data_IF_714804933520
#
_entry.id   IF_714804933520
#
_cell.length_a   1.000
_cell.length_b   1.000
_cell.length_c   1.000
_cell.angle_alpha   90.00
_cell.angle_beta   90.00
_cell.angle_gamma   90.00
#
_symmetry.space_group_name_H-M   'P 1'
#
loop_
_entity.id
_entity.type
_entity.pdbx_description
1 polymer ?
#
# COMPACT_ATOMS: atom_id res chain seq x y z
N UNK A 1 14.16 -12.56 -29.21
CA UNK A 1 14.96 -11.94 -27.92
C UNK A 1 14.10 -11.42 -27.34
N UNK A 2 14.07 -11.91 -26.17
CA UNK A 2 13.34 -11.67 -25.14
C UNK A 2 13.85 -10.77 -23.92
N UNK A 3 13.32 -9.56 -24.14
CA UNK A 3 13.97 -8.28 -23.22
C UNK A 3 13.84 -9.01 -21.92
N UNK A 4 15.34 -9.33 -21.48
CA UNK A 4 15.31 -9.41 -19.63
C UNK A 4 15.09 -7.90 -19.46
N UNK A 5 14.62 -7.43 -18.45
CA UNK A 5 14.53 -6.06 -18.49
C UNK A 5 14.99 -6.28 -16.54
N UNK A 6 16.24 -5.18 -16.97
CA UNK A 6 17.56 -4.94 -15.66
C UNK A 6 16.97 -4.43 -14.57
N UNK A 7 17.54 -5.10 -13.48
CA UNK A 7 17.36 -5.10 -12.28
C UNK A 7 16.94 -3.31 -11.40
N UNK A 8 17.81 -2.67 -12.23
CA UNK A 8 17.54 -1.27 -12.24
C UNK A 8 16.09 -0.86 -12.39
N UNK A 9 15.64 -0.98 -13.62
CA UNK A 9 14.41 -1.16 -14.43
C UNK A 9 13.35 -0.94 -13.62
N UNK A 10 13.52 -2.14 -12.82
CA UNK A 10 11.86 -3.10 -12.18
C UNK A 10 11.82 -2.79 -10.91
N UNK A 11 13.20 -2.31 -9.61
CA UNK A 11 13.14 -1.44 -8.59
C UNK A 11 12.19 0.02 -8.77
N UNK A 12 13.21 0.66 -10.13
CA UNK A 12 11.97 1.82 -10.44
C UNK A 12 10.65 1.74 -10.68
N UNK A 13 10.37 0.48 -11.26
CA UNK A 13 9.06 0.38 -11.70
C UNK A 13 8.22 -0.09 -10.54
N UNK A 14 9.07 -1.39 -9.87
CA UNK A 14 8.00 -1.15 -8.40
C UNK A 14 7.81 -0.29 -7.72
N UNK A 15 9.10 1.01 -7.00
CA UNK A 15 9.20 1.77 -6.78
C UNK A 15 7.68 2.83 -7.38
N UNK A 16 8.01 3.33 -8.66
CA UNK A 16 6.72 4.27 -9.21
C UNK A 16 5.43 3.45 -9.10
N UNK A 17 4.81 2.19 -8.74
CA UNK A 17 3.63 1.77 -8.76
C UNK A 17 3.51 1.86 -7.32
N UNK A 18 4.00 1.87 -6.20
CA UNK A 18 4.11 1.79 -4.55
C UNK A 18 3.91 3.39 -4.60
N UNK A 19 4.44 4.43 -5.02
CA UNK A 19 4.40 5.81 -4.92
C UNK A 19 2.70 5.66 -5.72
N UNK A 20 2.37 4.97 -6.72
CA UNK A 20 0.92 5.48 -6.82
C UNK A 20 -0.44 5.38 -6.42
N UNK A 21 0.20 4.08 -5.57
CA UNK A 21 -0.63 3.24 -4.70
C UNK A 21 -0.49 3.97 -3.55
N UNK A 22 -0.05 4.47 -2.92
CA UNK A 22 0.55 5.58 -1.62
C UNK A 22 -0.59 6.64 -2.13
N UNK A 23 -0.57 7.31 -3.13
CA UNK A 23 -1.35 8.83 -3.40
C UNK A 23 -2.76 8.25 -3.58
N UNK A 24 -3.38 7.16 -3.83
CA UNK A 24 -4.75 6.18 -4.13
C UNK A 24 -5.08 6.29 -2.61
N UNK A 25 -4.34 5.76 -1.99
CA UNK A 25 -4.75 5.69 -0.42
C UNK A 25 -4.52 6.93 0.22
N UNK A 26 -4.01 8.07 0.19
CA UNK A 26 -3.83 8.63 0.54
C UNK A 26 -5.27 10.30 0.25
N UNK A 27 -5.60 9.76 -1.21
CA UNK A 27 -6.93 10.17 -1.64
C UNK A 27 -8.16 10.05 -0.72
N UNK A 28 -8.14 8.57 -0.95
CA UNK A 28 -8.72 7.64 0.14
C UNK A 28 -9.04 8.24 1.43
N UNK A 29 -7.78 8.42 2.31
CA UNK A 29 -7.93 8.98 3.32
C UNK A 29 -8.48 10.89 3.79
N UNK A 30 -8.03 11.16 2.64
CA UNK A 30 -8.78 12.76 2.33
C UNK A 30 -10.46 12.99 2.58
N UNK A 31 -10.73 11.82 1.21
CA UNK A 31 -11.77 12.08 1.47
C UNK A 31 -12.76 11.57 2.38
N UNK A 32 -12.62 10.04 3.04
CA UNK A 32 -13.54 10.05 4.73
C UNK A 32 -13.06 11.09 5.51
N UNK A 33 -11.69 11.94 6.26
CA UNK A 33 -11.97 12.99 6.06
C UNK A 33 -13.17 14.03 6.11
N UNK A 34 -13.31 14.14 4.65
CA UNK A 34 -14.21 14.78 4.20
C UNK A 34 -15.84 14.94 4.30
N UNK A 35 -16.30 13.28 4.77
CA UNK A 35 -17.18 12.79 4.87
C UNK A 35 -17.41 13.33 6.48
N UNK A 36 -16.13 13.25 7.39
CA UNK A 36 -16.73 13.13 8.83
C UNK A 36 -16.63 14.59 9.02
N UNK A 37 -15.92 15.52 8.12
CA UNK A 37 -16.12 17.17 8.36
C UNK A 37 -17.25 18.04 8.09
N UNK A 38 -18.15 16.84 7.17
CA UNK A 38 -19.30 17.94 6.32
C UNK A 38 -20.90 17.23 7.20
N UNK A 39 -21.37 17.96 6.47
CA UNK A 39 -23.12 17.81 7.29
C UNK A 39 -23.74 16.24 7.30
N UNK A 40 -22.40 15.52 6.19
CA UNK A 40 -22.81 14.17 6.22
C UNK A 40 -22.39 13.44 7.36
N UNK A 41 -21.77 14.14 8.05
CA UNK A 41 -21.32 13.26 9.38
C UNK A 41 -22.91 13.19 10.31
N UNK A 42 -23.88 13.84 10.42
CA UNK A 42 -25.56 13.68 10.88
C UNK A 42 -25.69 12.63 10.52
N UNK A 43 -25.27 11.89 9.34
CA UNK A 43 -26.00 11.01 8.52
C UNK A 43 -25.04 9.82 7.82
N UNK A 44 -23.46 10.05 9.12
CA UNK A 44 -22.62 8.92 9.05
C UNK A 44 -22.88 7.50 8.72
N UNK A 45 -21.91 6.46 8.32
CA UNK A 45 -22.02 5.48 9.30
C UNK A 45 -22.10 5.76 11.21
N UNK A 46 -22.54 4.61 11.93
CA UNK A 46 -22.20 4.99 13.44
C UNK A 46 -20.94 5.27 13.40
N UNK A 47 -20.94 6.68 14.10
CA UNK A 47 -19.29 7.05 14.54
C UNK A 47 -18.43 5.88 14.49
N UNK A 48 -18.76 4.89 15.10
CA UNK A 48 -17.57 4.17 15.27
C UNK A 48 -16.73 3.54 14.17
N UNK A 49 -18.44 3.33 13.10
CA UNK A 49 -17.89 2.44 11.88
C UNK A 49 -16.90 3.69 11.14
N UNK A 50 -17.16 5.04 10.72
CA UNK A 50 -16.88 5.83 10.27
C UNK A 50 -15.14 6.09 10.90
N UNK A 51 -15.04 6.02 12.10
CA UNK A 51 -13.88 5.95 13.10
C UNK A 51 -13.13 4.83 12.66
N UNK A 52 -13.59 3.80 12.63
CA UNK A 52 -12.74 2.74 12.24
C UNK A 52 -12.14 2.34 10.88
N UNK A 53 -12.88 2.60 9.72
CA UNK A 53 -12.78 3.24 8.29
C UNK A 53 -12.05 4.08 8.18
N UNK A 54 -11.14 5.39 8.92
CA UNK A 54 -10.33 6.38 8.72
C UNK A 54 -8.79 5.74 9.55
N UNK A 55 -8.93 5.24 10.59
CA UNK A 55 -8.02 4.36 11.01
C UNK A 55 -7.64 3.66 10.62
N UNK A 56 -8.31 2.30 9.79
CA UNK A 56 -7.42 1.43 8.63
C UNK A 56 -7.28 2.08 7.45
N UNK A 57 -7.53 3.30 6.98
CA UNK A 57 -7.12 3.70 5.79
C UNK A 57 -5.77 4.19 5.81
N UNK A 58 -5.83 5.08 7.22
CA UNK A 58 -4.77 5.73 7.70
C UNK A 58 -3.42 5.16 7.94
N UNK A 59 -3.53 3.94 8.60
CA UNK A 59 -2.80 2.53 8.62
C UNK A 59 -2.24 2.06 7.13
N UNK A 60 -3.30 2.03 6.58
CA UNK A 60 -2.61 1.29 5.21
C UNK A 60 -1.92 2.63 4.44
N UNK A 61 -2.08 3.81 4.88
CA UNK A 61 -1.87 5.30 4.13
C UNK A 61 0.33 4.98 4.88
N UNK A 62 0.01 4.94 5.93
CA UNK A 62 1.36 4.82 6.57
C UNK A 62 1.99 3.74 6.33
N UNK A 63 1.82 2.55 6.24
CA UNK A 63 2.42 1.21 5.41
C UNK A 63 3.28 1.73 4.13
N UNK A 64 2.19 2.39 3.15
CA UNK A 64 2.63 2.60 1.85
C UNK A 64 3.50 4.14 1.92
N UNK A 65 3.58 4.42 2.65
CA UNK A 65 4.80 5.59 2.74
C UNK A 65 5.91 5.60 3.44
N UNK A 66 5.81 4.61 4.55
CA UNK A 66 6.96 4.11 5.02
C UNK A 66 7.59 3.53 3.90
N UNK A 67 7.12 2.59 3.04
CA UNK A 67 7.68 1.81 1.87
C UNK A 67 8.42 3.17 0.85
N UNK A 68 7.78 4.11 0.77
CA UNK A 68 7.96 5.02 -0.40
C UNK A 68 9.03 6.28 -0.02
N UNK A 69 9.25 6.01 1.62
CA UNK A 69 10.19 6.65 2.02
C UNK A 69 11.51 6.58 2.63
N UNK A 70 11.47 4.92 2.97
CA UNK A 70 12.23 4.37 2.78
C UNK A 70 13.71 4.14 1.92
N UNK A 71 14.66 4.84 2.18
CA UNK A 71 15.57 4.60 0.56
C UNK A 71 16.80 3.02 0.68
N UNK A 72 15.79 2.58 1.05
CA UNK A 72 16.05 0.85 0.99
C UNK A 72 15.48 0.13 -0.32
N UNK A 73 15.74 -1.09 -0.78
CA UNK A 73 14.93 -1.39 -1.86
C UNK A 73 13.43 -2.24 -1.52
N UNK A 74 12.55 -1.76 -1.75
CA UNK A 74 11.15 -1.76 -1.39
C UNK A 74 11.45 -3.72 -1.79
N UNK A 75 11.38 -4.38 -0.70
CA UNK A 75 10.45 -6.29 -0.66
C UNK A 75 9.39 -6.58 -0.81
N UNK A 76 9.30 -7.59 -1.37
CA UNK A 76 7.87 -8.12 -1.72
C UNK A 76 6.71 -8.26 0.06
N UNK A 77 8.39 -8.89 0.83
CA UNK A 77 7.77 -8.82 2.12
C UNK A 77 6.82 -7.31 2.54
N UNK A 78 7.69 -6.15 2.22
CA UNK A 78 6.93 -5.09 2.47
C UNK A 78 5.78 -4.56 2.21
N UNK A 79 5.59 -4.58 0.82
CA UNK A 79 4.91 -4.63 -0.39
C UNK A 79 3.31 -5.33 0.02
N UNK A 80 3.83 -6.97 0.68
CA UNK A 80 2.67 -7.73 0.77
C UNK A 80 1.65 -7.03 2.10
N UNK A 81 2.58 -6.91 3.15
CA UNK A 81 2.25 -6.21 4.54
C UNK A 81 1.41 -4.96 4.56
N UNK A 82 2.06 -3.96 3.55
CA UNK A 82 0.92 -2.88 2.49
C UNK A 82 -0.27 -3.44 1.82
N UNK A 83 -0.44 -4.41 1.47
CA UNK A 83 -1.43 -4.86 0.73
C UNK A 83 -2.59 -5.31 1.55
N UNK A 84 -1.76 -5.76 2.69
CA UNK A 84 -2.86 -6.50 3.57
C UNK A 84 -3.34 -5.52 4.34
N UNK A 85 -2.65 -3.97 4.53
CA UNK A 85 -3.26 -2.76 5.35
C UNK A 85 -4.25 -2.36 4.29
N UNK A 86 -4.01 -2.30 3.25
CA UNK A 86 -4.95 -1.70 2.37
C UNK A 86 -6.31 -2.62 1.87
N UNK A 87 -6.16 -4.14 2.14
CA UNK A 87 -7.50 -5.16 2.57
C UNK A 87 -8.15 -5.17 3.53
N UNK A 88 -7.29 -4.74 4.98
CA UNK A 88 -8.12 -4.22 6.11
C UNK A 88 -8.82 -2.99 5.94
N UNK A 89 -8.43 -2.28 4.98
CA UNK A 89 -9.42 -0.59 5.12
C UNK A 89 -10.26 -0.81 3.98
N UNK A 90 -9.96 -1.56 3.00
CA UNK A 90 -11.00 -1.85 2.41
C UNK A 90 -12.30 -2.56 2.47
N UNK A 91 -12.14 -3.31 3.90
CA UNK A 91 -13.33 -4.16 4.11
C UNK A 91 -14.09 -3.16 5.26
N UNK A 92 -13.10 -2.18 6.03
CA UNK A 92 -13.66 -1.09 7.10
C UNK A 92 -14.38 -0.18 6.40
N UNK A 93 -13.84 0.14 5.01
CA UNK A 93 -14.77 1.25 4.46
C UNK A 93 -16.16 0.27 3.98
N UNK A 94 -15.89 -0.76 3.27
CA UNK A 94 -17.10 -1.58 3.00
C UNK A 94 -18.32 -1.40 4.45
N UNK A 95 -17.65 -1.63 5.56
CA UNK A 95 -18.91 -1.93 6.80
C UNK A 95 -19.20 -0.54 6.68
N UNK A 96 -18.40 0.49 6.85
CA UNK A 96 -18.72 1.81 6.88
C UNK A 96 -20.32 2.22 5.89
N UNK A 97 -20.08 2.11 3.96
CA UNK A 97 -21.12 2.23 3.01
C UNK A 97 -22.11 1.34 3.38
N UNK A 98 -22.01 -0.08 4.18
CA UNK A 98 -23.45 -0.73 4.17
C UNK A 98 -24.25 -0.12 5.57
N UNK A 99 -23.73 0.36 6.37
CA UNK A 99 -24.03 1.01 7.66
C UNK A 99 -24.30 2.67 7.57
N UNK A 100 -23.94 3.38 6.41
CA UNK A 100 -24.26 4.80 6.03
C UNK A 100 -25.82 4.96 5.89
N UNK A 101 -26.78 5.84 6.29
CA UNK A 101 -27.91 5.80 5.87
C UNK A 101 -28.18 6.71 4.82
N UNK A 102 -27.45 7.88 4.11
CA UNK A 102 -27.61 8.69 3.04
C UNK A 102 -27.19 8.16 1.98
N UNK A 103 -27.94 8.56 1.13
CA UNK A 103 -27.47 8.35 -0.51
C UNK A 103 -26.27 8.94 -0.56
N UNK A 104 -25.75 10.07 -0.65
CA UNK A 104 -24.62 11.15 -0.76
C UNK A 104 -23.22 10.54 0.31
N UNK A 105 -23.79 9.62 1.37
CA UNK A 105 -22.59 9.01 2.07
C UNK A 105 -22.20 7.78 1.43
N UNK A 106 -23.25 7.20 1.01
CA UNK A 106 -22.91 5.51 0.48
C UNK A 106 -22.27 6.42 -1.15
N UNK A 107 -22.69 7.18 -1.71
CA UNK A 107 -22.14 7.18 -3.02
C UNK A 107 -20.75 7.69 -3.15
N UNK A 108 -20.28 8.57 -1.39
CA UNK A 108 -18.81 8.79 -1.51
C UNK A 108 -18.19 7.75 -0.57
N UNK A 109 -18.40 6.88 0.15
CA UNK A 109 -18.09 5.72 0.32
C UNK A 109 -17.97 4.66 -0.53
N UNK A 110 -18.44 4.70 -1.51
CA UNK A 110 -18.48 3.30 -3.06
C UNK A 110 -17.31 4.13 -3.89
N UNK A 111 -17.03 5.45 -3.57
CA UNK A 111 -16.12 5.85 -4.78
C UNK A 111 -14.65 5.72 -3.82
N UNK A 112 -14.41 5.80 -2.02
CA UNK A 112 -13.57 5.32 -1.75
C UNK A 112 -12.81 4.01 -1.68
N UNK A 113 -14.59 3.07 -1.67
CA UNK A 113 -13.97 1.78 -1.80
C UNK A 113 -13.59 1.37 -2.96
N UNK A 114 -13.60 2.13 -4.17
CA UNK A 114 -13.00 1.84 -5.46
C UNK A 114 -11.70 2.41 -5.78
N UNK A 115 -11.17 3.71 -5.22
CA UNK A 115 -10.02 4.12 -5.06
C UNK A 115 -8.75 3.54 -3.95
N UNK A 116 -9.41 2.66 -3.32
CA UNK A 116 -8.79 1.51 -2.47
C UNK A 116 -8.63 0.09 -3.43
N UNK A 117 -9.58 -0.02 -4.21
CA UNK A 117 -9.67 -1.41 -5.09
C UNK A 117 -8.95 -1.04 -6.25
N UNK A 118 -8.25 0.18 -6.98
CA UNK A 118 -7.10 0.44 -7.51
C UNK A 118 -5.76 0.69 -6.73
N UNK A 119 -5.57 0.93 -5.65
CA UNK A 119 -4.42 0.99 -4.62
C UNK A 119 -4.35 -0.78 -4.51
N UNK A 120 -4.99 -1.54 -4.32
CA UNK A 120 -4.84 -2.85 -4.00
C UNK A 120 -3.91 -3.73 -5.59
N UNK A 121 -5.03 -3.17 -6.34
CA UNK A 121 -4.29 -3.35 -7.74
C UNK A 121 -2.85 -3.27 -7.96
N UNK A 122 -2.55 -2.08 -8.14
CA UNK A 122 -1.32 -1.55 -8.04
C UNK A 122 -0.08 -2.16 -6.81
N UNK A 123 -1.04 -2.69 -5.93
CA UNK A 123 0.27 -3.30 -4.95
C UNK A 123 0.50 -4.59 -4.85
N UNK A 124 -0.60 -5.31 -6.12
CA UNK A 124 -0.80 -6.57 -6.72
C UNK A 124 0.57 -7.08 -7.94
N UNK A 125 0.51 -5.41 -8.58
CA UNK A 125 0.88 -5.42 -9.74
C UNK A 125 2.53 -5.44 -9.71
N UNK A 126 3.07 -4.36 -8.48
CA UNK A 126 3.70 -4.38 -7.83
C UNK A 126 5.03 -5.15 -7.20
N UNK A 127 3.81 -6.59 -6.68
CA UNK A 127 4.33 -7.58 -5.87
C UNK A 127 4.81 -8.70 -7.21
N UNK A 128 3.72 -8.42 -8.16
CA UNK A 128 4.15 -9.45 -9.57
C UNK A 128 5.47 -9.27 -9.81
N UNK A 129 5.61 -7.92 -10.08
CA UNK A 129 6.79 -7.31 -10.82
C UNK A 129 8.26 -7.76 -9.76
N UNK A 130 7.80 -7.67 -8.61
CA UNK A 130 9.13 -8.05 -7.72
C UNK A 130 9.53 -9.36 -7.79
N UNK A 131 8.33 -10.43 -7.97
CA UNK A 131 8.31 -11.67 -8.09
C UNK A 131 9.27 -12.30 -9.49
N UNK A 132 8.91 -11.29 -10.37
CA UNK A 132 9.61 -11.84 -11.85
C UNK A 132 10.85 -11.91 -11.57
N UNK A 133 11.39 -11.13 -10.62
CA UNK A 133 13.15 -10.82 -10.21
C UNK A 133 13.49 -11.48 -9.54
N UNK A 134 12.73 -12.63 -9.07
CA UNK A 134 13.28 -13.07 -7.34
C UNK A 134 13.44 -14.71 -8.04
N UNK A 135 14.97 -14.76 -8.50
CA UNK A 135 15.47 -15.49 -7.46
C UNK A 135 16.58 -14.66 -7.18
N UNK A 136 17.04 -13.54 -7.86
CA UNK A 136 18.29 -12.63 -7.21
C UNK A 136 18.05 -10.77 -6.07
N UNK A 137 16.73 -11.35 -5.82
CA UNK A 137 16.47 -10.04 -4.75
C UNK A 137 16.64 -10.55 -3.35
N UNK A 138 16.12 -11.65 -3.20
CA UNK A 138 16.41 -12.06 -1.73
C UNK A 138 17.87 -12.78 -1.59
N UNK A 139 18.88 -12.62 -2.19
CA UNK A 139 20.01 -12.81 -1.54
C UNK A 139 21.09 -11.38 -1.36
N UNK A 140 20.71 -10.85 -2.25
CA UNK A 140 21.34 -9.17 -2.14
C UNK A 140 21.60 -8.30 -0.70
N UNK A 141 20.54 -8.49 0.25
CA UNK A 141 20.45 -8.22 1.47
C UNK A 141 21.23 -9.29 2.39
N UNK A 142 21.61 -10.28 1.71
CA UNK A 142 21.96 -11.17 2.94
C UNK A 142 24.03 -11.57 2.41
N UNK A 143 24.38 -10.67 1.28
CA UNK A 143 25.87 -10.47 0.89
C UNK A 143 26.13 -9.45 1.80
N UNK A 144 25.35 -8.28 1.92
CA UNK A 144 25.78 -7.24 2.91
C UNK A 144 26.68 -7.30 3.64
N UNK A 145 26.23 -7.94 4.50
CA UNK A 145 26.00 -8.42 5.86
C UNK A 145 27.26 -9.18 5.78
N UNK A 146 27.98 -9.99 5.30
CA UNK A 146 29.13 -10.74 5.39
C UNK A 146 30.69 -10.73 4.63
N UNK A 147 30.60 -8.84 4.07
CA UNK A 147 32.01 -8.18 3.80
C UNK A 147 32.49 -7.26 5.10
N UNK A 148 33.09 -8.11 6.06
CA UNK A 148 33.89 -7.66 7.09
C UNK A 148 34.59 -8.96 7.72
N UNK A 149 35.03 -9.65 7.49
CA UNK A 149 37.04 -9.95 7.80
C UNK A 149 37.48 -9.97 6.82
N UNK A 150 38.32 -9.16 7.30
CA UNK A 150 39.67 -8.90 6.05
C UNK A 150 40.84 -10.08 6.73
N UNK A 151 41.56 -11.04 6.14
CA UNK A 151 42.73 -11.55 7.00
C UNK A 151 42.70 -12.97 6.33
N UNK A 152 43.62 -13.29 4.74
CA UNK A 152 44.84 -13.64 5.33
C UNK A 152 44.75 -14.93 6.40
N UNK A 153 45.06 -16.16 5.96
CA UNK A 153 46.18 -16.89 5.04
C UNK A 153 46.32 -18.33 4.33
N UNK A 154 46.58 -18.54 3.71
CA UNK A 154 46.51 -19.86 2.72
C UNK A 154 47.67 -21.04 3.61
N UNK A 155 47.62 -21.56 4.37
CA UNK A 155 48.52 -22.69 4.20
C UNK A 155 48.41 -24.23 4.25
#
# INVERSE_FOLDING_TARGET
MGCFQSKPAVEEKVNALTKVASVKVAEASKSLEKIIASDAAAAAPTASETKGAVDAVKEAETALEDIVKQDAVVTTEDLTAAQTKVEEAQAAVQTASSSATTTEAKAELVKIESSLLAARQIVNDAISKAETVAPGITQEAIGKAQTVIPGITQA
#
